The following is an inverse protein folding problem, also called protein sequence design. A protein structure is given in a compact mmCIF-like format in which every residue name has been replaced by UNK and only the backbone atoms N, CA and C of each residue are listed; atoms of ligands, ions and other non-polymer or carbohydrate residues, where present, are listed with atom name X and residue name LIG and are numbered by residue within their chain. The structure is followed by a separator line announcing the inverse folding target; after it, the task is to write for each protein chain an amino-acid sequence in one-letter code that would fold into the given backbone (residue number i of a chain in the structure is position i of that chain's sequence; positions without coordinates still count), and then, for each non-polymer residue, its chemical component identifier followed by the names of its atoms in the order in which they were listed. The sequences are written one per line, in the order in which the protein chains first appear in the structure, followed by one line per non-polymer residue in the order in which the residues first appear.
data_IF_095444542630
#
_entry.id   IF_095444542630
#
_cell.length_a   1.000
_cell.length_b   1.000
_cell.length_c   1.000
_cell.angle_alpha   90.00
_cell.angle_beta   90.00
_cell.angle_gamma   90.00
#
_symmetry.space_group_name_H-M   'P 1'
#
loop_
_entity.id
_entity.type
_entity.pdbx_description
1 polymer ?
#
# COMPACT_ATOMS: atom_id res chain seq x y z
N UNK A 1 -33.08 -19.76 -3.44
CA UNK A 1 -33.14 -18.86 -2.23
C UNK A 1 -31.93 -18.42 -1.87
N UNK A 2 -31.75 -17.05 -1.13
CA UNK A 2 -30.34 -16.38 -1.46
C UNK A 2 -29.87 -16.93 0.51
N UNK A 3 -29.82 -18.20 0.26
CA UNK A 3 -28.60 -18.49 1.16
C UNK A 3 -27.75 -17.38 2.06
N UNK A 4 -27.93 -17.80 3.52
CA UNK A 4 -26.85 -17.09 4.44
C UNK A 4 -25.77 -17.62 4.13
N UNK A 5 -24.52 -16.77 3.56
CA UNK A 5 -23.18 -17.32 2.85
C UNK A 5 -22.18 -16.85 4.44
N UNK A 6 -21.81 -18.19 4.96
CA UNK A 6 -20.84 -17.87 5.83
C UNK A 6 -19.14 -17.62 5.29
N UNK A 7 -18.81 -16.60 5.80
CA UNK A 7 -17.22 -16.03 5.08
C UNK A 7 -16.25 -16.29 6.23
N UNK A 8 -15.10 -16.92 6.21
CA UNK A 8 -14.12 -17.00 7.14
C UNK A 8 -13.05 -16.03 6.48
N UNK A 9 -12.82 -14.82 7.47
CA UNK A 9 -11.56 -13.77 6.51
C UNK A 9 -10.63 -13.31 7.65
N UNK A 10 -9.45 -13.33 7.38
CA UNK A 10 -8.58 -13.39 7.68
C UNK A 10 -7.56 -12.01 7.53
N UNK A 11 -7.33 -11.01 7.93
CA UNK A 11 -6.83 -9.29 7.73
C UNK A 11 -5.76 -9.45 8.68
N UNK A 12 -4.34 -9.53 8.90
CA UNK A 12 -3.33 -9.37 9.65
C UNK A 12 -2.75 -7.71 10.20
N UNK A 13 -3.22 -6.69 9.32
CA UNK A 13 -2.68 -5.50 8.57
C UNK A 13 -3.99 -4.16 8.97
N UNK A 14 -4.02 -3.11 8.99
CA UNK A 14 -5.11 -2.56 8.55
C UNK A 14 -5.34 -2.34 7.60
N UNK A 15 -4.42 -1.78 6.53
CA UNK A 15 -4.91 -2.04 5.34
C UNK A 15 -5.38 -2.97 4.46
N UNK A 16 -5.05 -4.17 4.89
CA UNK A 16 -5.92 -5.63 5.07
C UNK A 16 -7.38 -5.69 5.36
N UNK A 17 -7.28 -5.14 6.87
CA UNK A 17 -8.78 -4.77 7.23
C UNK A 17 -10.05 -3.88 6.62
N UNK A 18 -9.06 -3.53 5.98
CA UNK A 18 -9.78 -1.74 4.94
C UNK A 18 -10.28 -2.68 4.01
N UNK A 19 -9.39 -3.51 3.22
CA UNK A 19 -10.03 -4.16 1.94
C UNK A 19 -11.01 -5.20 2.36
N UNK A 20 -11.25 -5.86 3.94
CA UNK A 20 -12.15 -6.30 3.76
C UNK A 20 -13.29 -6.15 4.21
N UNK A 21 -13.21 -4.72 4.80
CA UNK A 21 -14.31 -4.60 5.13
C UNK A 21 -15.21 -4.02 3.86
N UNK A 22 -14.48 -3.31 3.18
CA UNK A 22 -14.98 -3.54 1.45
C UNK A 22 -15.49 -4.13 0.99
N UNK A 23 -14.98 -5.57 0.86
CA UNK A 23 -15.58 -6.90 0.10
C UNK A 23 -16.58 -7.26 1.30
N UNK A 24 -16.68 -7.49 2.19
CA UNK A 24 -17.54 -8.15 2.77
C UNK A 24 -18.79 -6.96 2.72
N UNK A 25 -18.99 -5.74 2.60
CA UNK A 25 -20.23 -5.00 2.24
C UNK A 25 -20.51 -5.24 0.56
N UNK A 26 -19.52 -5.02 -0.14
CA UNK A 26 -19.98 -5.74 -1.29
C UNK A 26 -20.77 -7.01 -1.50
N UNK A 27 -19.95 -7.79 -0.74
CA UNK A 27 -21.09 -9.17 -1.10
C UNK A 27 -22.38 -9.06 -0.28
N UNK A 28 -22.57 -8.38 0.88
CA UNK A 28 -23.70 -8.20 1.50
C UNK A 28 -24.66 -7.92 0.34
N UNK A 29 -24.13 -7.07 0.09
CA UNK A 29 -25.16 -5.96 -1.11
C UNK A 29 -25.68 -7.01 -2.43
N UNK A 30 -24.55 -7.85 -2.52
CA UNK A 30 -24.89 -9.04 -4.13
C UNK A 30 -25.30 -10.41 -3.02
N UNK A 31 -25.78 -10.70 -1.91
CA UNK A 31 -26.52 -12.53 -1.91
C UNK A 31 -26.88 -12.04 -0.31
N UNK A 32 -27.57 -10.94 -0.15
CA UNK A 32 -28.18 -10.34 1.13
C UNK A 32 -27.86 -10.77 2.38
N UNK A 33 -27.67 -12.25 3.19
CA UNK A 33 -27.08 -11.84 4.35
C UNK A 33 -25.33 -12.97 4.03
N UNK A 34 -24.74 -12.39 5.06
CA UNK A 34 -23.28 -13.09 5.52
C UNK A 34 -23.13 -12.99 6.63
N UNK A 35 -22.92 -14.22 7.20
CA UNK A 35 -21.76 -14.04 8.29
C UNK A 35 -20.30 -14.44 8.55
N UNK A 36 -19.98 -13.59 9.11
CA UNK A 36 -18.19 -13.93 9.77
C UNK A 36 -17.84 -14.02 10.57
N UNK A 37 -16.59 -14.90 10.53
CA UNK A 37 -15.48 -15.31 11.29
C UNK A 37 -14.12 -14.88 10.75
N UNK A 38 -13.13 -15.16 11.63
CA UNK A 38 -11.80 -15.33 11.24
C UNK A 38 -11.25 -14.08 12.25
N UNK A 39 -10.44 -13.52 11.54
CA UNK A 39 -9.14 -11.97 12.55
C UNK A 39 -9.56 -11.06 11.33
N UNK A 40 -9.75 -9.94 12.13
CA UNK A 40 -9.75 -8.60 11.72
C UNK A 40 -10.17 -7.47 12.51
N UNK A 41 -9.46 -6.63 12.61
CA UNK A 41 -9.89 -5.36 12.92
C UNK A 41 -11.15 -4.38 12.48
N UNK A 42 -11.27 -3.06 12.70
CA UNK A 42 -12.22 -1.92 12.80
C UNK A 42 -13.10 -2.43 11.57
N UNK A 43 -12.55 -2.09 10.84
CA UNK A 43 -13.28 -2.10 9.28
C UNK A 43 -14.20 -3.68 9.25
N UNK A 44 -13.75 -4.83 9.47
CA UNK A 44 -14.36 -5.68 9.48
C UNK A 44 -15.37 -6.44 10.40
N UNK A 45 -14.77 -5.47 12.01
CA UNK A 45 -15.93 -5.22 12.79
C UNK A 45 -17.32 -4.58 12.64
N UNK A 46 -17.05 -3.39 11.99
CA UNK A 46 -18.09 -2.52 11.10
C UNK A 46 -19.02 -3.00 10.75
N UNK A 47 -18.63 -4.59 9.91
CA UNK A 47 -19.63 -5.17 9.21
C UNK A 47 -19.57 -6.62 9.70
N UNK A 48 -19.51 -6.65 10.93
CA UNK A 48 -20.43 -7.68 12.09
C UNK A 48 -19.14 -9.07 12.36
N UNK A 49 -17.88 -9.11 12.46
CA UNK A 49 -16.68 -9.85 12.76
C UNK A 49 -17.08 -9.72 14.13
N UNK A 50 -16.92 -10.65 14.94
CA UNK A 50 -16.19 -10.90 16.05
C UNK A 50 -14.98 -11.58 15.69
N UNK A 51 -13.75 -10.75 15.98
CA UNK A 51 -12.49 -11.56 15.70
C UNK A 51 -11.84 -12.36 17.20
N UNK A 52 -11.05 -13.52 16.35
CA UNK A 52 -11.19 -14.18 17.16
C UNK A 52 -9.73 -13.91 18.21
N UNK A 53 -9.07 -12.94 18.17
CA UNK A 53 -7.71 -12.03 19.16
C UNK A 53 -7.55 -11.04 18.37
N UNK A 54 -7.26 -10.07 19.27
CA UNK A 54 -6.28 -8.64 18.65
C UNK A 54 -5.88 -8.65 17.44
N UNK A 55 -6.11 -8.34 16.14
CA UNK A 55 -5.22 -8.06 15.00
C UNK A 55 -4.25 -7.57 15.42
N UNK A 56 -3.73 -6.86 15.96
CA UNK A 56 -2.56 -6.17 16.37
C UNK A 56 -1.15 -6.93 16.56
N UNK A 57 -1.73 -8.21 17.46
CA UNK A 57 -1.08 -9.38 17.64
C UNK A 57 -0.11 -9.93 16.32
N UNK A 58 -0.97 -9.78 15.32
CA UNK A 58 -0.05 -10.12 14.00
C UNK A 58 1.16 -9.22 13.44
N UNK A 59 0.82 -7.82 13.30
CA UNK A 59 1.64 -6.78 12.99
C UNK A 59 2.61 -6.73 13.98
N UNK A 60 3.77 -7.47 13.39
CA UNK A 60 5.16 -7.69 14.14
C UNK A 60 6.17 -7.17 13.31
N UNK A 61 7.13 -6.09 13.83
CA UNK A 61 8.62 -5.40 12.83
C UNK A 61 9.19 -5.65 13.46
N UNK A 62 10.52 -6.28 12.67
CA UNK A 62 11.92 -6.58 13.32
C UNK A 62 11.88 -7.96 13.24
N UNK A 63 12.72 -8.63 12.77
CA UNK A 63 13.59 -9.85 13.55
C UNK A 63 13.49 -10.50 14.82
N UNK A 64 14.23 -9.68 15.39
CA UNK A 64 14.52 -10.05 16.52
C UNK A 64 13.20 -10.37 17.57
N UNK A 65 12.24 -9.28 17.19
CA UNK A 65 10.58 -9.40 17.72
C UNK A 65 9.84 -10.61 16.93
N UNK A 66 10.14 -11.03 15.64
CA UNK A 66 9.63 -12.22 15.10
C UNK A 66 10.15 -13.20 15.99
N UNK A 67 11.00 -13.84 16.50
CA UNK A 67 11.46 -14.31 16.89
C UNK A 67 11.33 -15.11 18.35
N UNK A 68 11.05 -13.67 19.10
CA UNK A 68 10.86 -13.81 20.38
C UNK A 68 9.01 -14.32 20.60
N UNK A 69 8.30 -13.93 19.27
CA UNK A 69 7.07 -14.16 19.45
C UNK A 69 6.53 -15.31 18.40
N UNK A 70 7.79 -15.83 18.08
CA UNK A 70 6.98 -17.45 17.11
C UNK A 70 6.60 -18.02 17.61
N UNK A 71 6.57 -18.46 19.16
CA UNK A 71 5.38 -19.42 19.60
C UNK A 71 4.23 -19.04 19.67
N UNK A 72 3.87 -17.78 19.94
CA UNK A 72 2.24 -17.03 20.40
C UNK A 72 2.05 -17.09 18.40
N UNK A 73 3.10 -16.77 17.49
CA UNK A 73 2.65 -16.99 16.16
C UNK A 73 1.67 -18.10 15.69
N UNK A 74 2.74 -19.13 15.82
CA UNK A 74 2.02 -20.44 15.83
C UNK A 74 1.00 -20.82 16.56
N UNK A 75 0.74 -20.68 17.92
CA UNK A 75 -0.35 -21.15 18.45
C UNK A 75 -1.40 -20.36 17.84
N UNK A 76 -1.50 -18.98 17.65
CA UNK A 76 -2.84 -18.25 16.68
C UNK A 76 -2.60 -19.08 15.50
N UNK A 77 -1.86 -19.40 14.77
CA UNK A 77 -2.30 -19.98 13.37
C UNK A 77 -2.92 -21.21 13.40
N UNK A 78 -2.78 -22.00 14.67
CA UNK A 78 -3.01 -23.26 15.37
C UNK A 78 -4.44 -23.39 15.35
N UNK A 79 -4.94 -21.92 16.64
CA UNK A 79 -6.52 -21.24 16.80
C UNK A 79 -7.53 -21.00 15.66
N UNK A 80 -6.62 -19.98 14.96
CA UNK A 80 -7.81 -19.69 13.65
C UNK A 80 -7.67 -20.93 12.49
N UNK A 81 -6.55 -21.51 12.37
CA UNK A 81 -7.27 -22.91 11.43
C UNK A 81 -8.60 -24.31 12.13
N UNK A 82 -8.37 -23.69 13.54
CA UNK A 82 -9.08 -24.87 13.92
C UNK A 82 -10.74 -24.26 14.12
N UNK A 83 -10.76 -23.19 14.73
CA UNK A 83 -11.77 -22.44 14.62
C UNK A 83 -12.83 -22.52 13.19
N UNK A 84 -11.65 -22.22 11.60
CA UNK A 84 -12.14 -22.51 10.69
C UNK A 84 -12.68 -23.46 10.43
N UNK A 85 -12.09 -24.52 10.67
CA UNK A 85 -12.18 -25.86 10.09
C UNK A 85 -13.58 -26.64 11.24
N UNK A 86 -13.57 -26.33 12.48
CA UNK A 86 -14.61 -26.41 13.34
C UNK A 86 -16.08 -25.44 13.07
N UNK A 87 -16.04 -24.32 12.03
CA UNK A 87 -16.76 -23.72 11.25
C UNK A 87 -17.44 -24.05 9.88
N UNK A 88 -16.88 -24.61 8.77
CA UNK A 88 -17.29 -25.09 7.77
C UNK A 88 -17.95 -24.07 7.28
N UNK A 89 -16.96 -22.97 6.60
CA UNK A 89 -17.33 -21.77 6.32
C UNK A 89 -17.47 -22.33 4.81
N UNK A 90 -18.65 -21.48 4.03
CA UNK A 90 -18.61 -21.72 2.20
C UNK A 90 -17.24 -20.98 1.40
N UNK A 91 -16.47 -20.23 1.91
CA UNK A 91 -15.03 -19.81 1.69
C UNK A 91 -14.29 -18.89 2.51
N UNK A 92 -12.98 -19.29 2.19
CA UNK A 92 -12.07 -18.89 3.34
C UNK A 92 -11.59 -17.34 2.48
N UNK A 93 -11.23 -16.54 2.78
CA UNK A 93 -10.83 -14.86 1.58
C UNK A 93 -9.64 -14.85 3.04
N UNK A 94 -8.47 -14.87 2.74
CA UNK A 94 -7.21 -14.09 3.31
C UNK A 94 -6.54 -13.31 2.71
N UNK A 95 -6.18 -12.23 3.56
CA UNK A 95 -5.86 -10.92 3.23
C UNK A 95 -4.20 -10.70 4.00
N UNK A 96 -3.56 -10.30 2.82
CA UNK A 96 -1.94 -9.85 3.15
C UNK A 96 -1.65 -10.77 4.07
N UNK A 97 -0.70 -10.43 5.01
CA UNK A 97 0.28 -10.72 6.22
C UNK A 97 0.63 -12.21 5.64
N UNK A 98 1.33 -12.51 4.48
CA UNK A 98 1.45 -13.94 4.07
C UNK A 98 2.12 -15.25 4.83
N UNK A 99 3.17 -14.71 5.71
CA UNK A 99 3.79 -15.64 6.95
C UNK A 99 2.95 -15.92 8.16
N UNK A 100 1.40 -15.16 8.26
CA UNK A 100 0.56 -16.37 8.67
C UNK A 100 -0.37 -16.48 7.87
N UNK A 101 -1.20 -15.45 7.40
CA UNK A 101 -2.63 -16.03 6.23
C UNK A 101 -2.57 -17.51 5.38
N UNK A 102 -1.17 -17.12 5.16
CA UNK A 102 -0.65 -18.74 3.79
C UNK A 102 -1.04 -20.35 4.78
N UNK A 103 -0.05 -20.17 6.02
CA UNK A 103 -0.01 -20.80 6.62
C UNK A 103 -1.55 -21.52 7.47
N UNK A 104 -2.03 -20.29 7.76
CA UNK A 104 -3.63 -20.95 7.91
C UNK A 104 -4.26 -21.92 6.98
N UNK A 105 -4.27 -21.15 5.91
CA UNK A 105 -5.16 -21.55 4.18
C UNK A 105 -4.28 -23.17 4.33
N UNK A 106 -3.21 -23.58 4.56
CA UNK A 106 -2.36 -24.96 4.24
C UNK A 106 -2.93 -25.56 4.99
N UNK A 107 -2.91 -25.29 6.76
CA UNK A 107 -3.76 -26.38 7.45
C UNK A 107 -5.45 -26.46 7.01
N UNK A 108 -6.20 -25.02 6.54
CA UNK A 108 -7.41 -25.27 6.30
C UNK A 108 -7.46 -26.19 5.13
N UNK A 109 -6.56 -26.02 4.10
CA UNK A 109 -6.88 -26.94 3.00
C UNK A 109 -6.75 -28.33 3.05
N UNK A 110 -5.65 -28.88 3.91
CA UNK A 110 -5.78 -30.05 4.36
C UNK A 110 -6.89 -30.94 5.00
N UNK A 111 -7.28 -30.04 5.98
CA UNK A 111 -8.77 -30.43 6.25
C UNK A 111 -9.84 -30.42 5.61
N UNK A 112 -10.25 -29.19 4.96
CA UNK A 112 -11.47 -29.22 4.16
C UNK A 112 -11.01 -29.02 2.52
N UNK A 113 -10.74 -29.89 1.78
CA UNK A 113 -9.97 -30.11 0.66
C UNK A 113 -11.05 -29.63 -0.46
N UNK A 114 -12.12 -29.51 0.34
CA UNK A 114 -13.23 -28.63 -1.28
C UNK A 114 -13.45 -27.46 -0.94
N UNK A 115 -13.02 -26.82 0.39
CA UNK A 115 -13.25 -25.37 0.43
C UNK A 115 -12.62 -23.86 -0.30
N UNK A 116 -13.43 -23.46 -1.28
CA UNK A 116 -12.95 -22.60 -1.92
C UNK A 116 -12.00 -21.27 -1.02
N UNK A 117 -10.83 -21.47 -1.22
CA UNK A 117 -9.70 -20.06 -0.36
C UNK A 117 -9.54 -19.05 -1.44
N UNK A 118 -9.54 -17.94 -1.45
CA UNK A 118 -9.43 -16.39 -1.73
C UNK A 118 -8.54 -15.60 -1.48
N UNK A 119 -7.15 -15.51 -1.85
CA UNK A 119 -5.81 -14.35 -2.01
C UNK A 119 -6.31 -13.04 -2.25
N UNK A 120 -6.56 -12.42 -0.89
CA UNK A 120 -6.46 -11.05 -1.32
C UNK A 120 -5.25 -10.45 -1.06
N UNK A 121 -4.58 -9.40 -1.97
CA UNK A 121 -3.70 -8.51 -2.24
C UNK A 121 -2.79 -9.69 -2.61
N UNK A 122 -1.41 -9.59 -3.88
CA UNK A 122 -1.10 -10.60 -4.76
C UNK A 122 0.25 -10.81 -3.45
N UNK A 123 0.86 -11.48 -3.33
CA UNK A 123 2.35 -11.26 -2.87
C UNK A 123 3.12 -10.94 -3.54
N UNK A 124 3.95 -10.04 -3.33
CA UNK A 124 5.20 -9.25 -4.41
C UNK A 124 5.99 -10.45 -4.83
N UNK A 125 5.46 -11.71 -5.20
CA UNK A 125 6.27 -12.74 -5.70
C UNK A 125 6.99 -12.18 -6.91
N UNK A 126 6.45 -11.19 -8.06
CA UNK A 126 7.36 -10.38 -9.06
C UNK A 126 8.53 -9.90 -8.56
N UNK A 127 8.45 -9.82 -7.19
CA UNK A 127 9.68 -8.65 -6.71
C UNK A 127 10.75 -9.09 -6.12
N UNK A 128 10.51 -10.33 -5.29
CA UNK A 128 10.92 -11.27 -4.60
C UNK A 128 10.16 -12.79 -4.43
N UNK A 129 11.52 -13.67 -4.30
CA UNK A 129 10.89 -15.16 -4.08
C UNK A 129 10.16 -15.57 -5.32
N UNK A 130 10.38 -15.34 -6.42
CA UNK A 130 8.86 -15.77 -7.53
C UNK A 130 8.66 -17.39 -7.03
N UNK A 131 9.31 -17.96 -6.59
CA UNK A 131 8.75 -20.15 -6.44
C UNK A 131 7.42 -20.15 -5.09
N UNK A 132 7.22 -18.76 -4.97
CA UNK A 132 6.09 -18.65 -3.69
C UNK A 132 4.86 -18.63 -5.04
N UNK A 133 4.97 -17.53 -5.89
CA UNK A 133 3.80 -17.82 -7.08
C UNK A 133 3.38 -19.80 -7.48
N UNK A 134 4.18 -20.67 -7.83
CA UNK A 134 3.78 -22.13 -7.91
C UNK A 134 3.22 -22.77 -6.59
N UNK A 135 3.96 -21.94 -5.06
CA UNK A 135 3.79 -23.09 -4.01
C UNK A 135 2.45 -22.48 -3.34
N UNK A 136 1.72 -21.76 -4.38
CA UNK A 136 0.66 -21.24 -3.84
C UNK A 136 -0.89 -22.33 -4.09
N UNK A 137 -0.44 -23.01 -5.81
CA UNK A 137 -2.03 -23.29 -6.12
C UNK A 137 -2.01 -24.53 -5.18
N UNK A 138 -1.02 -25.27 -4.71
CA UNK A 138 -2.37 -26.81 -3.65
C UNK A 138 -3.14 -26.19 -3.09
N UNK A 139 -3.24 -24.20 -2.31
CA UNK A 139 -3.82 -24.17 -1.27
C UNK A 139 -4.91 -22.57 -1.65
N UNK A 140 -4.79 -22.38 -2.71
CA UNK A 140 -4.92 -21.04 -2.62
C UNK A 140 -5.89 -21.48 -4.41
N UNK A 141 -6.99 -21.24 -4.71
CA UNK A 141 -8.12 -21.47 -5.35
C UNK A 141 -7.38 -20.08 -6.38
N UNK A 142 -7.63 -18.98 -6.03
CA UNK A 142 -7.56 -17.16 -6.84
C UNK A 142 -7.24 -15.96 -6.00
N UNK A 143 -6.51 -15.24 -6.79
CA UNK A 143 -5.74 -14.42 -6.23
C UNK A 143 -6.74 -13.10 -6.76
N UNK A 144 -6.87 -11.93 -6.05
CA UNK A 144 -7.55 -10.83 -6.33
C UNK A 144 -6.23 -10.20 -6.19
N UNK A 145 -5.62 -9.32 -7.58
CA UNK A 145 -4.03 -8.70 -7.50
C UNK A 145 -5.00 -7.04 -7.27
N UNK A 146 -4.45 -6.14 -6.40
CA UNK A 146 -4.64 -4.30 -6.56
C UNK A 146 -3.83 -3.88 -7.36
N UNK A 147 -2.34 -4.73 -8.14
CA UNK A 147 -1.87 -4.06 -9.11
C UNK A 147 -2.14 -4.54 -10.31
N UNK A 148 -2.19 -4.23 -11.31
CA UNK A 148 -2.83 -4.34 -12.67
C UNK A 148 -1.72 -5.37 -13.87
N UNK A 149 -0.64 -5.28 -13.51
CA UNK A 149 0.44 -6.10 -13.89
C UNK A 149 0.70 -7.47 -12.73
N UNK A 150 -0.28 -7.48 -11.96
CA UNK A 150 -0.01 -8.66 -11.07
C UNK A 150 -0.44 -10.21 -11.66
N UNK A 151 -1.63 -9.93 -12.40
CA UNK A 151 -2.22 -11.38 -13.28
C UNK A 151 -0.88 -11.64 -14.08
N UNK A 152 -0.44 -10.66 -14.93
CA UNK A 152 0.37 -11.48 -16.14
C UNK A 152 1.90 -11.59 -15.10
N UNK A 153 2.21 -11.39 -14.07
CA UNK A 153 3.60 -11.88 -13.52
C UNK A 153 3.13 -13.03 -12.80
N UNK A 154 1.73 -13.60 -12.28
CA UNK A 154 1.35 -14.59 -11.62
C UNK A 154 1.01 -15.81 -12.59
N UNK A 155 0.40 -15.15 -14.02
CA UNK A 155 0.24 -16.35 -15.11
C UNK A 155 2.13 -17.04 -15.22
N UNK A 156 2.96 -15.89 -15.36
CA UNK A 156 4.28 -16.28 -15.98
C UNK A 156 4.85 -17.31 -15.06
N UNK A 157 4.79 -16.53 -13.91
CA UNK A 157 5.45 -17.76 -12.59
C UNK A 157 4.63 -19.00 -12.24
N UNK A 158 3.61 -19.47 -12.78
CA UNK A 158 2.84 -20.79 -13.13
C UNK A 158 1.86 -20.28 -11.31
N UNK A 159 1.64 -18.88 -10.89
CA UNK A 159 0.54 -19.14 -9.73
C UNK A 159 -0.83 -19.39 -10.42
N UNK A 160 -1.94 -19.50 -9.38
CA UNK A 160 -2.74 -19.45 -8.92
C UNK A 160 -3.32 -18.41 -10.39
N UNK A 161 -4.81 -18.93 -10.97
CA UNK A 161 -5.80 -18.13 -11.25
C UNK A 161 -5.64 -16.67 -10.80
N UNK A 162 -5.28 -15.30 -11.46
CA UNK A 162 -5.03 -14.15 -10.90
C UNK A 162 -6.17 -13.18 -11.93
N UNK A 163 -6.77 -12.23 -10.99
CA UNK A 163 -7.50 -11.25 -11.23
C UNK A 163 -7.39 -9.75 -10.74
N UNK A 164 -7.33 -8.94 -11.67
CA UNK A 164 -7.26 -7.42 -10.98
C UNK A 164 -7.95 -6.74 -10.62
N UNK A 165 -8.72 -6.56 -9.24
CA UNK A 165 -9.96 -5.91 -8.59
C UNK A 165 -9.67 -4.65 -8.27
N UNK A 166 -8.80 -3.84 -8.81
CA UNK A 166 -8.60 -2.44 -8.82
C UNK A 166 -7.73 -2.19 -7.36
N UNK A 167 -7.41 -1.19 -7.27
CA UNK A 167 -6.68 -0.75 -5.92
C UNK A 167 -7.25 0.51 -5.15
N UNK A 168 -7.61 -0.20 -4.24
CA UNK A 168 -8.04 1.11 -3.24
C UNK A 168 -7.95 2.45 -3.22
N UNK A 169 -7.14 3.02 -3.30
CA UNK A 169 -6.62 4.20 -3.59
C UNK A 169 -7.01 5.08 -4.65
N UNK A 170 -7.16 4.28 -5.60
CA UNK A 170 -8.16 5.07 -7.39
C UNK A 170 -9.57 5.26 -7.07
N UNK A 171 -10.36 4.75 -5.47
CA UNK A 171 -11.25 4.67 -5.03
C UNK A 171 -11.53 5.81 -4.10
N UNK A 172 -10.27 6.05 -3.65
CA UNK A 172 -10.21 6.91 -2.26
C UNK A 172 -10.91 8.14 -2.35
N UNK A 173 -11.98 8.33 -1.45
CA UNK A 173 -12.39 9.61 -1.89
C UNK A 173 -11.41 11.02 -1.34
N UNK A 174 -10.33 11.11 -0.21
CA UNK A 174 -9.14 12.08 -0.12
C UNK A 174 -8.22 11.94 -1.28
N UNK A 175 -8.21 11.09 -2.23
CA UNK A 175 -7.22 10.95 -3.27
C UNK A 175 -8.19 11.67 -4.48
N UNK A 176 -9.17 11.43 -4.73
CA UNK A 176 -10.49 11.95 -5.42
C UNK A 176 -10.02 13.06 -5.68
N UNK A 177 -10.33 13.94 -4.46
CA UNK A 177 -10.57 15.32 -3.33
C UNK A 177 -9.36 15.98 -3.61
N UNK A 178 -8.10 15.68 -3.36
CA UNK A 178 -7.25 16.07 -3.61
C UNK A 178 -6.53 16.36 -4.87
N UNK A 179 -6.67 15.19 -5.96
CA UNK A 179 -6.26 15.37 -7.55
C UNK A 179 -6.99 16.13 -8.03
N UNK A 180 -8.08 16.63 -7.59
CA UNK A 180 -9.40 17.43 -7.84
C UNK A 180 -8.87 18.98 -8.09
N UNK A 181 -8.35 19.21 -6.24
CA UNK A 181 -7.90 20.26 -6.12
C UNK A 181 -6.47 20.96 -6.86
N UNK A 182 -5.36 19.68 -7.13
CA UNK A 182 -4.39 19.77 -8.18
C UNK A 182 -5.03 19.92 -9.43
N UNK A 183 -5.99 19.85 -9.72
CA UNK A 183 -6.19 20.32 -11.54
C UNK A 183 -6.61 21.52 -11.18
N UNK A 184 -7.51 22.16 -10.39
CA UNK A 184 -8.06 22.99 -10.42
C UNK A 184 -7.16 24.29 -9.57
N UNK A 185 -5.93 23.96 -9.65
CA UNK A 185 -4.66 24.79 -9.78
C UNK A 185 -4.09 25.18 -11.09
N UNK A 186 -5.14 24.18 -12.00
CA UNK A 186 -4.65 24.50 -13.32
C UNK A 186 -2.88 24.48 -13.73
N UNK A 187 -2.53 23.58 -13.75
CA UNK A 187 -0.92 23.67 -14.32
C UNK A 187 -0.67 25.04 -13.69
N UNK A 188 -1.78 26.03 -13.23
CA UNK A 188 -1.47 27.16 -12.80
C UNK A 188 -0.16 27.10 -11.69
N UNK A 189 0.80 26.80 -11.70
CA UNK A 189 1.81 27.63 -10.83
C UNK A 189 2.33 29.03 -12.67
N UNK A 190 0.95 29.42 -12.89
CA UNK A 190 0.23 30.75 -13.67
C UNK A 190 0.79 31.66 -12.83
N UNK A 191 1.93 32.01 -13.21
CA UNK A 191 2.38 34.08 -13.27
C UNK A 191 1.78 34.62 -11.71
N UNK A 192 2.43 34.55 -10.78
CA UNK A 192 2.39 35.41 -9.50
C UNK A 192 1.81 34.62 -7.99
N UNK A 193 2.26 33.45 -7.82
CA UNK A 193 2.00 33.19 -6.74
C UNK A 193 4.09 32.57 -6.46
N UNK A 194 3.79 33.69 -5.38
CA UNK A 194 5.52 33.80 -4.94
C UNK A 194 5.71 32.82 -3.83
N UNK A 195 5.17 31.82 -3.67
CA UNK A 195 5.39 30.57 -2.69
C UNK A 195 4.59 29.31 -3.15
N UNK A 196 5.72 28.09 -2.73
CA UNK A 196 5.48 27.32 -3.63
C UNK A 196 5.73 26.51 -2.13
N UNK A 197 4.82 24.91 -1.89
CA UNK A 197 4.54 24.05 -0.94
C UNK A 197 5.48 22.83 -1.23
N UNK A 198 6.48 22.66 -0.79
CA UNK A 198 7.38 21.16 -0.75
C UNK A 198 7.19 21.04 0.26
N UNK A 199 6.29 19.45 0.33
CA UNK A 199 6.44 18.16 1.36
C UNK A 199 7.74 17.44 1.36
N UNK A 200 7.96 17.23 2.92
CA UNK A 200 9.42 16.43 3.34
C UNK A 200 8.34 15.14 3.89
N UNK A 201 8.57 14.13 3.19
CA UNK A 201 8.36 12.54 3.38
C UNK A 201 8.99 11.70 4.13
N UNK A 202 9.71 11.59 5.00
CA UNK A 202 10.62 10.92 5.50
C UNK A 202 10.25 9.50 5.45
N UNK A 203 9.48 9.00 5.63
CA UNK A 203 8.66 7.72 6.08
C UNK A 203 7.91 7.87 7.21
N UNK A 204 7.59 6.70 7.25
CA UNK A 204 6.36 6.60 8.93
C UNK A 204 7.45 5.83 9.94
N UNK A 205 8.14 4.87 9.35
CA UNK A 205 9.06 4.17 10.50
C UNK A 205 10.56 5.31 10.94
N UNK A 206 10.12 5.12 12.51
CA UNK A 206 11.42 5.51 12.72
C UNK A 206 13.05 5.78 12.62
N UNK A 207 13.30 4.54 12.06
CA UNK A 207 14.42 4.10 11.23
C UNK A 207 14.64 4.89 9.66
N UNK A 208 13.33 5.11 8.71
CA UNK A 208 13.53 5.42 7.51
C UNK A 208 13.64 6.94 8.04
N UNK A 209 12.66 7.61 8.80
CA UNK A 209 12.95 9.26 9.24
C UNK A 209 14.44 9.45 9.68
N UNK A 210 15.08 8.90 10.83
CA UNK A 210 16.48 9.22 11.22
C UNK A 210 17.36 8.84 9.83
N UNK A 211 17.29 8.13 8.94
CA UNK A 211 17.77 7.60 7.51
C UNK A 211 17.64 8.79 6.97
N UNK A 212 16.52 9.65 6.36
CA UNK A 212 16.33 10.31 5.05
C UNK A 212 16.67 11.76 5.56
N UNK A 213 15.75 12.07 6.91
CA UNK A 213 15.58 13.42 7.26
C UNK A 213 16.75 14.58 7.02
N UNK A 214 18.51 13.63 7.74
CA UNK A 214 19.44 14.97 7.67
C UNK A 214 19.81 14.95 6.05
N UNK A 215 19.77 14.34 5.08
CA UNK A 215 19.86 14.46 3.67
C UNK A 215 18.45 15.82 3.08
N UNK A 216 17.70 15.36 3.96
CA UNK A 216 16.16 16.29 3.52
C UNK A 216 16.74 17.50 4.16
N UNK A 217 17.27 17.60 5.11
CA UNK A 217 17.70 18.91 5.81
C UNK A 217 18.51 19.56 4.68
N UNK A 218 19.93 18.82 4.40
CA UNK A 218 20.54 19.49 3.60
C UNK A 218 20.28 20.20 2.40
N UNK A 219 19.33 19.36 1.41
CA UNK A 219 18.42 19.96 0.68
C UNK A 219 17.19 21.11 1.10
N UNK A 220 16.65 21.15 2.19
CA UNK A 220 15.99 21.43 2.06
C UNK A 220 16.66 23.74 2.21
N UNK A 221 17.83 23.50 3.47
CA UNK A 221 19.22 24.79 3.29
C UNK A 221 19.25 24.99 1.98
N UNK A 222 19.67 24.33 0.82
CA UNK A 222 20.03 24.31 -0.37
C UNK A 222 18.83 25.39 -1.46
N UNK A 223 18.03 24.44 -1.28
CA UNK A 223 16.58 24.98 -1.72
C UNK A 223 15.95 26.19 -1.25
N UNK A 224 16.31 26.95 0.00
CA UNK A 224 15.80 28.00 0.81
C UNK A 224 16.76 28.97 0.57
N UNK A 225 17.90 28.74 0.22
CA UNK A 225 19.32 29.71 -0.19
C UNK A 225 18.79 29.99 -1.61
N UNK A 226 18.66 29.08 -2.61
CA UNK A 226 18.66 29.45 -4.12
C UNK A 226 17.25 29.98 -4.50
N UNK A 227 16.17 29.35 -3.71
CA UNK A 227 15.01 29.61 -4.48
C UNK A 227 14.09 30.21 -3.41
N UNK A 228 14.09 31.74 -2.55
CA UNK A 228 13.09 32.44 -1.36
C UNK A 228 11.89 31.75 -1.49
N UNK A 229 10.80 31.17 -1.10
CA UNK A 229 9.43 31.34 -1.25
C UNK A 229 9.28 29.81 -1.41
N UNK A 230 9.33 29.01 -0.92
CA UNK A 230 9.29 27.63 -0.72
C UNK A 230 9.03 27.34 0.57
N UNK A 231 7.53 27.54 0.91
CA UNK A 231 7.35 26.70 2.60
C UNK A 231 7.46 25.12 2.52
N UNK A 232 8.12 24.41 3.31
CA UNK A 232 8.25 23.71 4.08
C UNK A 232 7.08 22.44 4.78
N UNK A 233 6.66 21.80 4.48
CA UNK A 233 5.61 21.02 5.19
C UNK A 233 5.93 19.36 5.27
N UNK A 234 5.44 18.88 6.69
CA UNK A 234 6.30 17.71 6.56
C UNK A 234 5.32 16.64 7.53
N UNK A 235 3.96 16.33 6.64
CA UNK A 235 3.07 15.25 7.06
C UNK A 235 4.12 13.81 8.14
N UNK A 236 3.19 14.00 9.34
CA UNK A 236 3.77 12.49 10.02
C UNK A 236 2.72 11.77 10.72
N UNK A 237 2.69 10.70 11.25
CA UNK A 237 2.11 9.63 11.72
C UNK A 237 2.18 10.38 13.57
N UNK A 238 0.84 10.13 14.25
CA UNK A 238 0.65 10.78 15.48
C UNK A 238 2.14 10.20 16.60
N UNK A 239 2.62 9.08 16.22
CA UNK A 239 3.10 8.06 16.49
C UNK A 239 5.10 8.79 16.58
N UNK A 240 5.00 9.54 15.05
CA UNK A 240 6.00 9.99 14.71
C UNK A 240 6.61 11.53 16.06
N UNK A 241 5.51 11.98 15.68
CA UNK A 241 5.30 13.52 15.90
C UNK A 241 6.28 14.40 16.60
N UNK A 242 6.78 13.80 18.08
CA UNK A 242 7.45 14.04 19.01
C UNK A 242 9.13 13.82 18.36
N UNK A 243 9.49 12.93 18.03
CA UNK A 243 10.78 12.44 17.35
C UNK A 243 10.81 13.54 16.16
N UNK A 244 10.15 13.90 15.27
CA UNK A 244 10.30 14.74 14.02
C UNK A 244 10.52 15.93 14.55
N UNK A 245 9.40 16.63 15.59
CA UNK A 245 9.64 17.93 15.54
C UNK A 245 11.29 17.92 16.77
N UNK A 246 11.17 17.44 17.40
CA UNK A 246 13.03 17.24 17.86
C UNK A 246 13.89 17.15 17.13
N UNK A 247 13.96 16.24 16.26
CA UNK A 247 15.09 16.09 15.12
C UNK A 247 14.85 17.30 13.93
N UNK A 248 13.64 18.44 14.02
CA UNK A 248 13.77 19.29 12.96
C UNK A 248 13.79 20.74 14.09
N UNK A 249 14.23 21.07 15.37
CA UNK A 249 14.61 21.99 16.49
C UNK A 249 15.83 22.71 15.71
N UNK A 250 16.97 22.39 15.43
CA UNK A 250 17.87 22.76 14.86
C UNK A 250 17.85 23.15 13.26
N UNK A 251 17.16 23.02 12.90
CA UNK A 251 16.77 23.44 11.54
C UNK A 251 16.74 24.92 11.61
N UNK A 252 17.88 25.43 10.11
CA UNK A 252 17.63 27.31 10.05
C UNK A 252 16.84 27.08 9.02
N UNK A 253 15.62 26.48 8.44
CA UNK A 253 14.51 27.03 7.93
C UNK A 253 13.17 26.35 8.90
N UNK A 254 12.06 26.88 8.47
CA UNK A 254 11.31 26.78 9.12
C UNK A 254 11.16 25.64 8.53
N UNK A 255 10.21 24.26 9.31
CA UNK A 255 9.18 23.18 8.80
C UNK A 255 8.03 23.20 9.66
N UNK A 256 7.03 23.09 8.71
CA UNK A 256 5.48 22.92 9.56
C UNK A 256 5.14 21.54 9.53
N UNK A 257 5.21 20.91 10.95
CA UNK A 257 4.58 19.77 10.94
C UNK A 257 3.55 19.61 10.90
N UNK A 258 2.62 18.91 10.15
CA UNK A 258 1.45 18.43 10.31
C UNK A 258 1.08 16.61 10.74
N UNK A 259 0.33 16.59 11.70
CA UNK A 259 -0.23 15.29 12.32
C UNK A 259 -1.31 14.66 12.61
N UNK A 260 -1.36 13.20 11.53
CA UNK A 260 -2.52 12.40 11.58
C UNK A 260 -2.90 12.41 9.98
N UNK A 261 -4.08 11.47 9.69
CA UNK A 261 -4.38 11.46 8.54
C UNK A 261 -4.80 12.58 7.73
N UNK A 262 -5.98 13.01 8.01
CA UNK A 262 -6.24 14.12 7.79
C UNK A 262 -5.31 15.62 7.26
N UNK A 263 -4.42 16.06 8.12
CA UNK A 263 -3.83 16.95 7.67
C UNK A 263 -2.51 16.49 7.21
N UNK A 264 -2.10 15.42 6.54
CA UNK A 264 -1.87 14.61 5.59
C UNK A 264 -2.55 14.90 4.04
N UNK A 265 -3.84 14.84 4.07
CA UNK A 265 -4.32 14.94 2.98
C UNK A 265 -4.59 16.48 2.50
N UNK A 266 -4.78 17.93 3.74
CA UNK A 266 -5.15 18.63 3.82
C UNK A 266 -3.14 19.50 2.96
N UNK A 267 -2.37 18.81 3.84
CA UNK A 267 -0.86 19.26 2.93
C UNK A 267 -0.88 18.74 1.81
N UNK A 268 -1.05 17.62 1.27
CA UNK A 268 -0.91 17.17 -0.19
C UNK A 268 -1.91 18.02 -1.04
N UNK A 269 -2.97 18.31 -0.66
CA UNK A 269 -4.32 19.31 -1.61
C UNK A 269 -3.46 20.59 -1.84
N UNK A 270 -2.42 21.42 -1.01
CA UNK A 270 -1.27 22.26 -0.72
C UNK A 270 -0.31 22.12 -1.72
N UNK A 271 0.14 21.35 -1.99
CA UNK A 271 0.99 20.72 -2.55
C UNK A 271 1.71 21.06 -4.06
N UNK A 272 3.26 21.28 -3.85
CA UNK A 272 3.49 21.81 -5.33
C UNK A 272 4.49 20.90 -5.75
N UNK A 273 5.49 20.31 -5.07
CA UNK A 273 6.52 18.98 -5.45
C UNK A 273 6.43 18.41 -3.71
N UNK A 274 7.11 17.33 -4.11
CA UNK A 274 7.34 16.51 -2.70
C UNK A 274 8.71 15.81 -3.31
N UNK A 275 9.57 15.54 -1.63
CA UNK A 275 10.50 14.69 -1.35
C UNK A 275 10.24 13.42 -0.53
N UNK A 276 10.24 12.10 -0.90
CA UNK A 276 9.70 11.37 -0.42
C UNK A 276 10.48 10.29 -0.07
N UNK A 277 9.94 9.17 0.99
CA UNK A 277 10.30 7.83 1.21
C UNK A 277 10.23 7.00 0.26
N UNK A 278 10.78 6.16 -0.28
CA UNK A 278 10.13 5.26 -1.42
C UNK A 278 8.91 4.19 -0.63
N UNK A 279 7.55 3.86 -0.85
CA UNK A 279 6.98 3.23 -0.50
C UNK A 279 5.56 3.44 -1.39
N UNK A 280 4.29 3.12 -0.45
CA UNK A 280 3.44 2.99 -0.73
C UNK A 280 2.39 4.91 -1.15
N UNK A 281 3.30 5.53 0.05
CA UNK A 281 3.41 7.16 -0.61
C UNK A 281 3.88 7.69 -1.94
N UNK A 282 4.23 6.87 -2.40
CA UNK A 282 5.03 7.65 -3.96
C UNK A 282 3.86 7.49 -4.78
N UNK A 283 2.79 6.51 -4.87
CA UNK A 283 1.92 5.64 -5.78
C UNK A 283 0.49 6.88 -4.96
N UNK A 284 0.65 7.09 -3.60
CA UNK A 284 -0.68 8.50 -3.35
C UNK A 284 -0.29 9.98 -4.05
N UNK A 285 1.14 10.06 -4.35
CA UNK A 285 1.62 11.32 -4.78
C UNK A 285 1.03 11.18 -5.97
N UNK A 286 1.77 10.35 -6.73
CA UNK A 286 0.89 10.25 -8.25
C UNK A 286 -0.18 10.08 -8.61
N UNK A 287 -1.27 9.59 -7.64
CA UNK A 287 -2.81 9.12 -8.02
C UNK A 287 -2.97 10.89 -7.55
N UNK A 288 -2.56 11.86 -6.80
CA UNK A 288 -3.16 12.54 -6.29
C UNK A 288 -2.42 13.91 -7.55
N UNK A 289 -1.40 13.87 -8.48
CA UNK A 289 -0.95 14.65 -9.64
C UNK A 289 -0.03 15.51 -8.97
N UNK A 290 0.94 14.77 -7.75
CA UNK A 290 1.81 15.56 -7.18
C UNK A 290 3.28 14.97 -7.24
N UNK A 291 3.74 15.63 -7.96
CA UNK A 291 5.30 15.78 -8.59
C UNK A 291 6.51 15.34 -6.95
N UNK A 292 6.85 14.52 -7.35
CA UNK A 292 7.70 13.97 -6.58
C UNK A 292 9.21 13.33 -6.95
N UNK A 293 10.12 13.33 -5.79
CA UNK A 293 11.12 12.37 -6.12
C UNK A 293 11.26 11.36 -4.81
N UNK A 294 11.39 9.95 -5.25
CA UNK A 294 11.43 9.11 -4.35
C UNK A 294 12.87 8.75 -3.90
N UNK A 295 13.16 8.33 -2.33
CA UNK A 295 14.60 8.49 -1.95
C UNK A 295 14.52 6.93 -1.17
N UNK A 296 15.21 6.09 -1.29
CA UNK A 296 15.28 4.91 -0.45
C UNK A 296 16.50 4.45 0.01
N UNK A 297 16.79 4.70 1.48
CA UNK A 297 18.13 4.43 2.29
C UNK A 297 17.93 3.25 3.06
N UNK A 298 18.62 2.06 2.10
CA UNK A 298 19.03 0.69 2.67
C UNK A 298 19.41 0.43 4.05
N UNK A 299 18.85 -0.33 5.07
CA UNK A 299 19.86 -0.55 6.02
C UNK A 299 20.75 -1.90 5.82
N UNK A 300 21.75 -2.09 6.06
CA UNK A 300 22.85 -2.80 5.61
C UNK A 300 22.36 -4.55 5.32
N UNK A 301 21.11 -5.07 6.10
CA UNK A 301 20.78 -6.05 5.61
C UNK A 301 19.60 -6.51 4.18
N UNK A 302 19.18 -5.40 3.78
CA UNK A 302 18.62 -4.93 2.49
C UNK A 302 19.84 -5.19 1.47
N UNK A 303 21.05 -4.63 1.82
CA UNK A 303 21.70 -4.47 1.14
C UNK A 303 22.39 -5.83 0.80
N UNK A 304 22.58 -6.57 1.47
CA UNK A 304 23.20 -7.77 1.40
C UNK A 304 22.16 -8.38 0.50
N UNK A 305 20.72 -8.33 0.51
CA UNK A 305 19.55 -9.08 -0.04
C UNK A 305 19.96 -8.50 -1.45
N UNK A 306 20.24 -7.49 -1.96
CA UNK A 306 19.76 -6.68 -2.82
C UNK A 306 19.83 -8.11 -4.37
N UNK A 307 20.61 -8.81 -4.58
CA UNK A 307 21.02 -9.31 -5.42
C UNK A 307 19.53 -10.49 -5.78
N UNK A 308 18.62 -10.40 -4.43
CA UNK A 308 17.79 -11.42 -4.95
C UNK A 308 16.15 -10.72 -5.42
N UNK A 309 16.43 -9.61 -4.89
CA UNK A 309 15.69 -8.37 -5.58
C UNK A 309 15.77 -7.91 -7.33
N UNK A 310 14.22 -9.06 -7.86
CA UNK A 310 13.98 -8.86 -8.87
C UNK A 310 13.57 -7.40 -10.18
N UNK A 311 13.02 -6.69 -9.35
CA UNK A 311 12.80 -5.43 -9.98
C UNK A 311 13.57 -4.38 -10.24
N UNK A 312 13.48 -4.01 -11.33
CA UNK A 312 14.06 -2.64 -12.32
C UNK A 312 13.93 -1.19 -11.32
N UNK A 313 13.04 -1.18 -10.82
CA UNK A 313 12.50 0.22 -9.55
C UNK A 313 12.08 -0.15 -8.45
N UNK A 314 11.75 0.21 -7.34
CA UNK A 314 11.26 0.48 -6.44
C UNK A 314 9.83 0.98 -6.52
N UNK A 315 9.91 1.71 -7.11
CA UNK A 315 8.08 2.64 -7.32
C UNK A 315 7.45 1.86 -8.12
N UNK A 316 5.86 2.32 -7.47
CA UNK A 316 5.12 1.64 -8.18
C UNK A 316 4.49 2.23 -9.39
N UNK A 317 4.08 3.82 -9.77
CA UNK A 317 4.23 4.10 -10.32
C UNK A 317 5.39 3.57 -11.72
N UNK A 318 6.22 3.64 -11.38
CA UNK A 318 7.37 3.17 -12.28
C UNK A 318 6.76 1.64 -13.18
N UNK A 319 6.84 0.71 -12.09
CA UNK A 319 6.63 -0.45 -12.32
C UNK A 319 4.96 -0.37 -12.80
N UNK A 320 3.92 0.49 -12.94
CA UNK A 320 2.60 0.55 -13.28
C UNK A 320 2.33 0.84 -14.48
N UNK A 321 3.40 1.71 -14.50
CA UNK A 321 3.21 2.98 -16.37
C UNK A 321 4.41 1.94 -17.17
N UNK A 322 4.92 1.05 -16.57
CA UNK A 322 6.28 0.55 -17.53
C UNK A 322 7.70 1.27 -18.20
N UNK A 323 7.56 2.43 -17.04
CA UNK A 323 8.96 3.58 -17.29
C UNK A 323 9.54 4.11 -16.18
N UNK A 324 10.33 4.79 -16.48
CA UNK A 324 10.47 6.13 -15.60
C UNK A 324 9.57 7.10 -15.28
N UNK A 325 8.76 7.33 -14.88
CA UNK A 325 7.86 8.16 -14.68
C UNK A 325 8.46 9.53 -13.27
N UNK A 326 8.93 8.54 -11.90
CA UNK A 326 9.47 9.27 -10.76
C UNK A 326 10.81 8.75 -10.44
N UNK A 327 12.07 9.88 -10.77
CA UNK A 327 12.92 9.80 -10.50
C UNK A 327 13.41 9.28 -9.03
N UNK A 328 13.92 8.38 -8.56
CA UNK A 328 14.66 7.12 -7.96
C UNK A 328 16.19 7.45 -7.40
N UNK A 329 16.23 7.36 -6.21
CA UNK A 329 17.56 7.55 -5.59
C UNK A 329 17.65 6.56 -4.79
N UNK A 330 18.66 6.16 -4.45
CA UNK A 330 19.27 4.62 -3.23
C UNK A 330 20.67 5.14 -2.63
N UNK A 331 20.65 5.05 -1.58
CA UNK A 331 22.04 5.45 -0.63
C UNK A 331 22.45 6.35 -0.74
N UNK A 332 23.67 6.15 -1.28
CA UNK A 332 24.64 7.31 -1.53
C UNK A 332 24.74 8.04 -3.02
N UNK A 333 23.68 7.64 -3.76
CA UNK A 333 22.97 8.61 -4.57
C UNK A 333 22.21 9.76 -4.60
N UNK A 334 21.70 9.71 -3.00
CA UNK A 334 21.21 10.59 -2.61
C UNK A 334 21.60 11.61 -2.63
N UNK A 335 21.72 12.73 -3.38
CA UNK A 335 22.57 14.07 -2.97
C UNK A 335 21.48 15.08 -2.97
N UNK A 336 21.77 15.73 -1.76
CA UNK A 336 21.09 17.11 -1.72
C UNK A 336 21.30 17.85 -2.52
N UNK A 337 22.04 18.86 -3.11
CA UNK A 337 21.88 19.51 -4.47
C UNK A 337 21.24 18.95 -5.81
N UNK A 338 21.32 17.78 -5.70
CA UNK A 338 20.32 17.14 -6.54
C UNK A 338 18.76 16.87 -6.24
N UNK A 339 18.48 16.76 -5.11
CA UNK A 339 17.35 17.12 -4.23
C UNK A 339 16.77 17.92 -4.79
N UNK A 340 17.11 19.11 -4.48
CA UNK A 340 17.14 20.61 -4.24
C UNK A 340 16.66 20.75 -5.87
N UNK A 341 17.52 20.59 -6.84
CA UNK A 341 17.56 20.81 -8.11
C UNK A 341 16.07 20.59 -8.83
N UNK A 342 15.66 19.13 -8.69
CA UNK A 342 14.67 18.45 -8.63
C UNK A 342 13.52 19.17 -8.31
N UNK A 343 13.72 19.80 -6.82
CA UNK A 343 12.07 20.66 -5.99
C UNK A 343 11.82 21.72 -7.27
N UNK A 344 12.82 22.64 -7.34
CA UNK A 344 13.16 23.64 -7.81
C UNK A 344 12.39 23.58 -9.64
N UNK A 345 12.63 22.49 -10.41
CA UNK A 345 12.06 21.75 -11.57
C UNK A 345 10.77 21.55 -11.80
N UNK A 346 10.37 20.63 -10.73
CA UNK A 346 9.35 20.34 -10.76
C UNK A 346 7.98 20.96 -9.85
N UNK A 347 8.54 22.04 -8.93
CA UNK A 347 7.68 23.10 -8.55
C UNK A 347 7.17 24.02 -9.59
N UNK A 348 7.79 24.52 -11.10
CA UNK A 348 7.35 25.14 -11.80
C UNK A 348 6.93 24.58 -13.07
N UNK A 349 6.20 25.18 -14.10
CA UNK A 349 5.76 24.54 -15.56
C UNK A 349 7.12 24.43 -16.49
N UNK A 350 7.69 23.10 -15.96
CA UNK A 350 8.77 22.59 -16.75
C UNK A 350 8.30 21.30 -17.83
N UNK A 351 9.36 21.00 -18.62
CA UNK A 351 9.09 19.58 -19.34
C UNK A 351 8.85 18.52 -18.69
N UNK A 352 10.18 18.40 -17.80
CA UNK A 352 10.19 16.88 -16.58
C UNK A 352 8.80 17.23 -15.73
N UNK A 353 7.69 18.00 -15.13
CA UNK A 353 7.11 18.46 -14.26
C UNK A 353 5.86 18.07 -15.43
N UNK A 354 5.37 18.19 -16.37
CA UNK A 354 5.03 18.06 -17.20
C UNK A 354 4.81 16.76 -18.01
N UNK A 355 5.84 15.92 -18.11
CA UNK A 355 6.18 14.73 -18.60
C UNK A 355 5.75 13.69 -17.40
N UNK A 356 6.06 14.31 -16.02
CA UNK A 356 5.44 13.20 -14.51
C UNK A 356 4.20 13.19 -14.49
N UNK A 357 3.52 14.80 -14.87
CA UNK A 357 1.88 14.31 -14.45
C UNK A 357 1.32 13.89 -15.58
N UNK A 358 2.06 13.39 -17.12
CA UNK A 358 1.22 13.33 -17.61
C UNK A 358 1.12 11.66 -17.58
N UNK A 359 2.73 10.80 -17.00
CA UNK A 359 2.86 9.53 -16.75
C UNK A 359 2.01 9.23 -15.27
N UNK A 360 1.52 10.22 -14.59
CA UNK A 360 0.64 10.11 -13.33
C UNK A 360 -0.56 10.14 -13.83
N UNK A 361 -1.32 10.49 -14.72
CA UNK A 361 -2.28 10.30 -15.71
C UNK A 361 -2.63 8.66 -16.58
N UNK A 362 -1.45 8.48 -17.20
CA UNK A 362 -1.70 7.11 -17.05
C UNK A 362 -1.26 6.07 -16.43
N UNK A 363 -0.74 6.31 -15.36
CA UNK A 363 -0.71 5.52 -14.18
C UNK A 363 -2.18 5.39 -13.65
N UNK A 364 -2.86 6.59 -13.41
CA UNK A 364 -4.49 7.15 -13.15
C UNK A 364 -5.15 5.99 -13.66
N UNK A 365 -4.94 6.02 -15.41
CA UNK A 365 -5.97 5.19 -15.89
C UNK A 365 -6.11 3.75 -16.27
N UNK A 366 -4.14 3.22 -16.24
CA UNK A 366 -4.41 1.88 -16.40
C UNK A 366 -5.22 1.29 -14.58
N UNK A 367 -5.22 1.86 -13.60
CA UNK A 367 -5.49 1.95 -12.15
C UNK A 367 -6.67 2.14 -12.19
N UNK A 368 -7.67 2.89 -13.06
CA UNK A 368 -9.28 2.95 -12.43
C UNK A 368 -9.46 1.75 -12.85
N UNK A 369 -10.54 1.33 -12.25
CA UNK A 369 -12.06 0.16 -12.44
C UNK A 369 -13.51 1.01 -12.60
N UNK A 370 -14.15 0.51 -13.47
CA UNK A 370 -15.88 0.37 -14.25
C UNK A 370 -16.27 0.52 -12.87
N UNK A 371 -16.15 0.18 -11.76
CA UNK A 371 -16.67 -0.57 -10.61
C UNK A 371 -15.77 -0.47 -8.96
N UNK A 372 -15.85 -0.33 -8.04
CA UNK A 372 -15.12 -0.03 -6.81
C UNK A 372 -14.62 -1.50 -6.68
N UNK A 373 -13.29 -1.37 -6.29
CA UNK A 373 -12.37 -2.85 -6.09
C UNK A 373 -13.15 -3.52 -4.92
N UNK A 374 -13.91 -3.20 -3.97
CA UNK A 374 -14.94 -4.09 -3.41
C UNK A 374 -15.83 -4.83 -3.94
N UNK A 375 -16.69 -4.41 -4.67
CA UNK A 375 -17.43 -4.70 -5.62
C UNK A 375 -17.09 -5.68 -6.88
N UNK A 376 -15.80 -5.78 -7.43
CA UNK A 376 -15.09 -6.43 -8.08
C UNK A 376 -14.70 -7.54 -7.42
N UNK A 377 -13.84 -7.45 -6.33
CA UNK A 377 -13.41 -8.56 -5.50
C UNK A 377 -14.72 -9.53 -5.05
N UNK A 378 -15.63 -8.63 -4.20
CA UNK A 378 -16.99 -10.01 -4.19
C UNK A 378 -18.00 -10.61 -5.60
N UNK A 379 -17.61 -10.27 -6.65
CA UNK A 379 -17.86 -10.95 -7.92
C UNK A 379 -17.12 -12.01 -8.16
N UNK A 380 -15.73 -11.61 -8.16
CA UNK A 380 -14.55 -12.72 -8.53
C UNK A 380 -14.86 -13.93 -7.04
N UNK A 381 -14.78 -13.62 -5.73
CA UNK A 381 -15.49 -14.61 -4.56
C UNK A 381 -16.35 -15.41 -5.00
N UNK A 382 -18.16 -14.79 -5.58
CA UNK A 382 -18.81 -15.88 -5.91
C UNK A 382 -18.67 -16.57 -6.56
N UNK A 383 -17.91 -15.96 -7.64
CA UNK A 383 -17.62 -17.03 -8.90
C UNK A 383 -16.55 -18.28 -8.92
N UNK A 384 -15.44 -17.80 -7.52
CA UNK A 384 -14.97 -18.58 -7.23
C UNK A 384 -15.38 -20.03 -6.35
N UNK A 385 -16.27 -19.69 -6.06
CA UNK A 385 -17.39 -20.32 -4.91
C UNK A 385 -18.44 -21.00 -5.69
N UNK A 386 -18.26 -20.78 -7.06
CA UNK A 386 -19.63 -21.42 -8.12
C UNK A 386 -18.79 -22.52 -8.55
N UNK A 387 -17.63 -22.03 -8.98
CA UNK A 387 -17.02 -22.80 -10.25
C UNK A 387 -16.20 -23.84 -8.74
N UNK A 388 -15.95 -23.64 -7.87
CA UNK A 388 -15.50 -25.17 -6.89
C UNK A 388 -16.42 -25.75 -6.17
N UNK A 389 -17.61 -25.36 -6.62
CA UNK A 389 -18.92 -26.64 -6.25
C UNK A 389 -19.40 -27.08 -7.29
N UNK A 390 -19.03 -26.44 -8.39
CA UNK A 390 -19.22 -27.35 -9.78
C UNK A 390 -18.11 -28.56 -10.36
N UNK A 391 -17.06 -28.64 -9.67
CA UNK A 391 -16.13 -29.39 -9.20
C UNK A 391 -16.00 -30.70 -8.37
N UNK A 392 -16.46 -30.41 -7.36
CA UNK A 392 -17.15 -31.17 -6.25
C UNK A 392 -18.07 -31.89 -6.14
#
# INVERSE_FOLDING_TARGET
MPGRIKVAVIAGEVSGDLLGGDLIRALKLKVGSVSLMGVGGEALEAEGLVSLFDYSELSIMGISQVLARLPKLLMRIRQTADAIIAAKPDVLVIIDSPDFTHRVAKAVRAALPALPIVNYVCPSVWAWKPERALRMRPYVDHVLAILPFEPEAMETLGGPPTTYVGHRLASDANVLAVRAAQWAKGGTHARGETQRTCLILPGSRGSEITRLLPVFREAVEILARRSPGFRFVLPTVPRQADAVRAMLRDWPVEVEVRVGAQAKWDAFAQADVAMAASGTVILELGLCSIPVVSNYKADWLIRMMHKRIRIWTANLPNLIGDYVIVPEYFNESIRPGALARWMERLATDTPERRAMIGGFDAVWDIMRTEVPPGERAAAVVIETMAAKAARG
#
